data_IF_422209135758
#
_entry.id   IF_422209135758
#
_cell.length_a   1.000
_cell.length_b   1.000
_cell.length_c   1.000
_cell.angle_alpha   90.00
_cell.angle_beta   90.00
_cell.angle_gamma   90.00
#
_symmetry.space_group_name_H-M   'P 1'
#
loop_
_entity.id
_entity.type
_entity.pdbx_description
1 polymer ?
#
# COMPACT_ATOMS: atom_id res chain seq x y z
N UNK A 1 0.51 -23.05 3.26
CA UNK A 1 -1.16 -22.54 3.61
C UNK A 1 -1.12 -21.25 4.87
N UNK A 2 0.01 -21.01 5.69
CA UNK A 2 -0.40 -20.30 6.75
C UNK A 2 -0.03 -18.84 5.89
N UNK A 3 0.42 -19.00 5.08
CA UNK A 3 0.76 -17.38 4.23
C UNK A 3 -0.58 -17.16 3.33
N UNK A 4 -1.13 -18.38 2.68
CA UNK A 4 -2.44 -17.91 2.14
C UNK A 4 -3.09 -17.47 3.18
N UNK A 5 -3.61 -18.02 3.73
CA UNK A 5 -4.59 -17.57 4.92
C UNK A 5 -4.22 -16.24 5.39
N UNK A 6 -3.09 -15.74 5.88
CA UNK A 6 -2.92 -14.40 5.96
C UNK A 6 -3.11 -13.17 5.03
N UNK A 7 -3.10 -13.94 3.47
CA UNK A 7 -3.26 -13.52 2.48
C UNK A 7 -5.01 -13.00 2.64
N UNK A 8 -5.80 -14.85 2.75
CA UNK A 8 -7.22 -13.94 2.68
C UNK A 8 -7.65 -13.28 3.75
N UNK A 9 -6.84 -13.17 5.05
CA UNK A 9 -7.03 -11.89 6.06
C UNK A 9 -7.06 -10.41 5.43
N UNK A 10 -6.46 -10.03 4.40
CA UNK A 10 -6.40 -8.86 3.57
C UNK A 10 -7.27 -8.60 3.08
N UNK A 11 -8.13 -9.61 2.44
CA UNK A 11 -9.54 -8.84 1.97
C UNK A 11 -10.48 -8.43 2.72
N UNK A 12 -10.46 -8.59 4.12
CA UNK A 12 -11.10 -8.52 5.08
C UNK A 12 -10.98 -6.88 5.33
N UNK A 13 -9.89 -6.37 5.18
CA UNK A 13 -9.62 -5.08 4.84
C UNK A 13 -10.31 -3.67 4.00
N UNK A 14 -10.07 -4.97 2.55
CA UNK A 14 -10.70 -4.39 1.44
C UNK A 14 -12.38 -4.01 1.06
N UNK A 15 -12.59 -5.01 1.80
CA UNK A 15 -14.11 -5.46 1.84
C UNK A 15 -14.66 -4.36 3.40
N UNK A 16 -13.98 -3.88 4.31
CA UNK A 16 -14.26 -2.69 5.19
C UNK A 16 -13.89 -1.56 4.25
N UNK A 17 -13.25 -1.25 3.86
CA UNK A 17 -12.81 0.24 2.83
C UNK A 17 -14.29 0.47 1.97
N UNK A 18 -14.27 -0.93 0.95
CA UNK A 18 -15.66 -1.01 -0.01
C UNK A 18 -16.86 -0.52 0.54
N UNK A 19 -17.12 -1.33 1.72
CA UNK A 19 -18.17 -0.85 2.40
C UNK A 19 -18.72 0.41 3.34
N UNK A 20 -17.39 1.06 3.42
CA UNK A 20 -16.95 2.33 3.98
C UNK A 20 -17.56 3.59 3.10
N UNK A 21 -17.18 3.42 1.57
CA UNK A 21 -16.88 3.99 0.82
C UNK A 21 -18.64 4.11 0.30
N UNK A 22 -19.52 2.92 0.10
CA UNK A 22 -20.22 2.34 -0.37
C UNK A 22 -21.54 3.46 1.06
N UNK A 23 -21.57 2.80 1.84
CA UNK A 23 -22.35 3.72 3.32
C UNK A 23 -21.91 5.62 2.92
N UNK A 24 -20.81 5.66 2.99
CA UNK A 24 -20.35 7.91 2.52
C UNK A 24 -20.58 8.02 1.61
N UNK A 25 -20.71 7.75 0.43
CA UNK A 25 -21.43 8.08 -0.96
C UNK A 25 -22.57 8.29 -0.42
N UNK A 26 -23.29 7.41 -0.32
CA UNK A 26 -25.41 6.79 -0.08
C UNK A 26 -25.41 7.46 0.99
N UNK A 27 -25.08 8.59 1.58
CA UNK A 27 -25.02 9.34 3.31
C UNK A 27 -24.78 10.36 2.13
N UNK A 28 -23.70 10.88 1.68
CA UNK A 28 -23.27 12.40 1.20
C UNK A 28 -24.32 13.01 0.26
N UNK A 29 -24.36 11.77 -1.00
CA UNK A 29 -25.35 11.82 -1.97
C UNK A 29 -26.94 12.48 -1.19
N UNK A 30 -27.42 11.39 -0.35
CA UNK A 30 -28.89 11.91 -0.40
C UNK A 30 -28.67 13.20 0.92
N UNK A 31 -27.85 13.28 1.71
CA UNK A 31 -27.53 14.85 2.16
C UNK A 31 -27.58 15.60 1.37
N UNK A 32 -26.22 15.77 0.28
CA UNK A 32 -26.03 16.43 -0.68
C UNK A 32 -27.16 17.03 -1.78
N UNK A 33 -28.20 16.22 -1.99
CA UNK A 33 -29.22 16.39 -2.61
C UNK A 33 -30.07 17.20 -1.94
N UNK A 34 -30.60 16.49 -0.41
CA UNK A 34 -31.78 16.84 0.31
C UNK A 34 -31.30 18.35 1.02
N UNK A 35 -29.96 18.95 0.88
CA UNK A 35 -29.89 20.28 1.37
C UNK A 35 -29.17 21.11 0.56
N UNK A 36 -29.53 20.85 -0.78
CA UNK A 36 -28.35 20.98 -2.24
C UNK A 36 -27.58 21.55 -1.89
N UNK A 37 -26.77 20.80 -1.53
CA UNK A 37 -25.11 21.01 -1.16
C UNK A 37 -24.03 20.28 -2.45
N UNK A 38 -23.50 21.38 -3.29
CA UNK A 38 -22.67 20.63 -4.16
C UNK A 38 -21.67 19.95 -3.98
N UNK A 39 -20.92 20.72 -2.74
CA UNK A 39 -19.95 20.56 -2.08
C UNK A 39 -20.01 19.41 -1.45
N UNK A 40 -20.62 18.53 -1.04
CA UNK A 40 -21.24 17.56 -0.36
C UNK A 40 -21.70 16.77 -1.40
N UNK A 41 -22.20 16.38 -2.51
CA UNK A 41 -22.60 15.77 -3.79
C UNK A 41 -21.25 15.63 -4.48
N UNK A 42 -20.03 16.50 -4.52
CA UNK A 42 -19.00 16.62 -5.18
C UNK A 42 -18.36 15.55 -4.45
N UNK A 43 -18.14 15.56 -3.28
CA UNK A 43 -17.26 14.24 -2.00
C UNK A 43 -18.26 13.11 -2.02
N UNK A 44 -19.62 12.85 -1.94
CA UNK A 44 -20.01 12.00 -2.30
C UNK A 44 -19.38 10.84 -3.68
N UNK A 45 -19.59 11.80 -4.37
CA UNK A 45 -19.00 11.18 -6.28
C UNK A 45 -17.33 10.63 -5.63
N UNK A 46 -16.93 11.40 -5.17
CA UNK A 46 -15.49 11.11 -5.27
C UNK A 46 -15.93 9.33 -4.78
N UNK A 47 -16.34 9.33 -3.52
CA UNK A 47 -15.97 8.20 -2.38
C UNK A 47 -17.05 7.22 -3.38
N UNK A 48 -17.95 7.33 -4.22
CA UNK A 48 -17.87 6.38 -5.48
C UNK A 48 -17.18 6.16 -6.06
N UNK A 49 -16.12 7.26 -6.73
CA UNK A 49 -15.10 6.79 -7.73
C UNK A 49 -14.06 5.71 -6.50
N UNK A 50 -13.64 5.93 -5.26
CA UNK A 50 -12.74 4.92 -4.64
C UNK A 50 -13.46 3.69 -4.19
N UNK A 51 -14.38 2.97 -4.40
CA UNK A 51 -15.16 2.06 -4.96
C UNK A 51 -14.55 1.25 -5.86
N UNK A 52 -14.45 2.15 -6.88
CA UNK A 52 -13.45 1.12 -8.22
C UNK A 52 -12.09 1.07 -8.06
N UNK A 53 -11.72 2.00 -7.10
CA UNK A 53 -9.90 1.68 -6.86
C UNK A 53 -10.08 0.29 -5.94
N UNK A 54 -10.73 0.58 -4.48
CA UNK A 54 -10.76 -0.52 -3.77
C UNK A 54 -11.02 -1.59 -4.27
N UNK A 55 -12.22 -2.04 -5.28
CA UNK A 55 -12.44 -2.59 -5.97
C UNK A 55 -11.25 -3.58 -6.82
N UNK A 56 -10.39 -2.97 -7.54
CA UNK A 56 -9.18 -2.87 -8.22
C UNK A 56 -8.16 -3.54 -7.07
N UNK A 57 -7.90 -3.13 -6.12
CA UNK A 57 -6.92 -4.09 -4.87
C UNK A 57 -7.62 -5.16 -4.68
N UNK A 58 -8.53 -5.13 -4.43
CA UNK A 58 -9.66 -6.58 -3.91
C UNK A 58 -9.04 -7.30 -5.03
N UNK A 59 -9.39 -7.49 -6.07
CA UNK A 59 -9.28 -8.28 -7.58
C UNK A 59 -7.93 -8.51 -7.34
N UNK A 60 -6.68 -7.30 -7.08
CA UNK A 60 -5.20 -7.92 -6.94
C UNK A 60 -4.82 -8.67 -6.02
N UNK A 61 -5.91 -8.70 -4.98
CA UNK A 61 -5.48 -9.10 -3.82
C UNK A 61 -5.77 -10.68 -3.73
N UNK A 62 -7.12 -11.09 -4.75
CA UNK A 62 -7.55 -12.50 -4.47
C UNK A 62 -6.69 -13.18 -5.54
N UNK A 63 -6.33 -12.12 -7.14
CA UNK A 63 -5.47 -12.61 -7.87
C UNK A 63 -4.31 -13.43 -6.83
N UNK A 64 -3.56 -12.60 -6.20
CA UNK A 64 -2.12 -13.22 -5.43
C UNK A 64 -2.43 -14.65 -4.76
N UNK A 65 -3.91 -14.57 -4.11
CA UNK A 65 -4.27 -15.65 -3.51
C UNK A 65 -4.06 -16.89 -3.97
N UNK A 66 -4.19 -16.67 -5.68
CA UNK A 66 -3.90 -18.17 -6.42
C UNK A 66 -2.83 -18.96 -6.20
N UNK A 67 -2.62 -20.34 -5.70
CA UNK A 67 -1.91 -21.12 -5.86
C UNK A 67 -0.80 -21.02 -7.07
N UNK A 68 0.63 -21.69 -7.34
CA UNK A 68 1.27 -21.81 -8.42
C UNK A 68 0.33 -22.61 -9.20
N UNK A 69 0.55 -22.23 -10.85
CA UNK A 69 0.11 -23.27 -11.99
C UNK A 69 0.99 -23.26 -12.91
N UNK A 70 0.65 -24.32 -14.02
CA UNK A 70 1.46 -24.27 -15.22
C UNK A 70 2.21 -23.12 -15.78
N UNK A 71 1.48 -21.75 -15.46
CA UNK A 71 1.93 -20.20 -16.38
C UNK A 71 2.56 -20.19 -15.19
N UNK A 72 1.98 -20.12 -14.12
CA UNK A 72 3.09 -19.45 -13.19
C UNK A 72 3.34 -20.23 -11.81
N UNK A 73 4.67 -21.07 -12.24
CA UNK A 73 5.37 -21.79 -11.08
C UNK A 73 5.74 -21.04 -9.69
N UNK A 74 5.73 -20.07 -10.18
CA UNK A 74 6.24 -19.26 -8.90
C UNK A 74 5.00 -18.65 -7.89
N UNK A 75 3.53 -18.58 -8.13
CA UNK A 75 2.35 -18.73 -7.76
C UNK A 75 1.72 -16.59 -8.35
N UNK A 76 0.95 -16.10 -8.23
CA UNK A 76 0.52 -15.06 -8.37
C UNK A 76 0.87 -13.75 -8.20
N UNK A 77 1.27 -13.88 -7.07
CA UNK A 77 2.05 -13.09 -5.58
C UNK A 77 2.06 -11.29 -6.33
N UNK A 78 2.85 -11.03 -7.20
CA UNK A 78 2.99 -10.17 -8.48
C UNK A 78 1.60 -8.99 -8.83
N UNK A 79 0.77 -10.09 -8.94
CA UNK A 79 -0.71 -9.45 -8.98
C UNK A 79 -0.95 -8.41 -7.78
N UNK A 80 -0.38 -8.27 -6.43
CA UNK A 80 -0.31 -7.55 -5.52
C UNK A 80 -0.22 -5.65 -6.08
N UNK A 81 1.48 -5.97 -6.34
CA UNK A 81 2.23 -5.15 -6.45
C UNK A 81 1.39 -4.29 -7.89
N UNK A 82 0.90 -4.95 -9.20
CA UNK A 82 0.45 -4.62 -10.01
C UNK A 82 -1.18 -3.65 -9.65
N UNK A 83 -1.49 -4.07 -8.53
CA UNK A 83 -3.11 -3.74 -8.20
C UNK A 83 -2.90 -2.26 -7.32
N UNK A 84 -1.58 -2.58 -6.56
CA UNK A 84 -0.85 -0.86 -5.73
C UNK A 84 -0.78 0.53 -7.01
N UNK A 85 0.20 -0.55 -7.97
CA UNK A 85 0.73 0.52 -8.99
C UNK A 85 -0.78 1.24 -9.88
N UNK A 86 -2.03 0.06 -9.87
CA UNK A 86 -3.31 0.44 -10.44
C UNK A 86 -3.99 1.51 -9.61
N UNK A 87 -3.78 1.22 -7.97
CA UNK A 87 -4.49 2.19 -7.12
C UNK A 87 -3.43 3.71 -7.37
N UNK A 88 -2.69 3.53 -7.29
CA UNK A 88 -1.41 4.72 -7.22
C UNK A 88 -1.86 5.70 -8.30
N UNK A 89 -2.22 4.85 -9.64
CA UNK A 89 -2.56 6.01 -11.09
C UNK A 89 -3.56 6.34 -10.65
N UNK A 90 -4.87 6.00 -10.29
CA UNK A 90 -6.04 6.55 -10.00
C UNK A 90 -6.21 7.27 -9.26
N UNK A 91 -5.46 7.34 -8.14
CA UNK A 91 -5.10 8.20 -7.00
C UNK A 91 -4.57 9.49 -7.47
N UNK A 92 -3.68 9.28 -8.67
CA UNK A 92 -2.86 10.21 -8.79
C UNK A 92 -3.95 11.35 -9.85
N UNK A 93 -4.74 10.85 -10.77
CA UNK A 93 -5.79 11.10 -11.61
C UNK A 93 -6.37 11.96 -10.45
N UNK A 94 -7.26 11.33 -9.63
CA UNK A 94 -7.92 12.22 -8.72
C UNK A 94 -7.84 13.12 -7.96
N UNK A 95 -6.14 13.16 -7.42
CA UNK A 95 -5.35 14.24 -6.70
C UNK A 95 -4.90 15.60 -7.94
N UNK A 96 -4.79 14.96 -8.98
CA UNK A 96 -4.80 16.35 -10.19
C UNK A 96 -5.80 16.76 -10.40
N UNK A 97 -6.79 15.81 -10.68
CA UNK A 97 -8.14 16.75 -10.75
C UNK A 97 -9.13 17.87 -9.61
N UNK A 98 -8.08 17.54 -8.41
CA UNK A 98 -8.54 18.15 -7.19
C UNK A 98 -7.56 19.20 -6.76
N UNK A 99 -6.59 19.78 -7.58
CA UNK A 99 -5.86 20.35 -7.85
C UNK A 99 -6.29 21.21 -9.26
N UNK A 100 -6.78 20.59 -9.88
CA UNK A 100 -7.50 21.53 -11.00
C UNK A 100 -8.21 22.25 -10.58
N UNK A 101 -9.35 21.54 -9.60
CA UNK A 101 -10.71 22.26 -9.37
C UNK A 101 -10.27 23.05 -8.18
N UNK A 102 -9.62 23.47 -7.66
CA UNK A 102 -8.94 23.76 -6.17
C UNK A 102 -8.43 25.61 -6.89
N UNK A 103 -7.56 25.07 -8.17
CA UNK A 103 -6.76 26.55 -8.68
C UNK A 103 -7.79 27.22 -9.50
N UNK A 104 -8.77 26.37 -10.31
CA UNK A 104 -9.82 27.51 -11.29
C UNK A 104 -10.72 28.39 -9.93
N UNK A 105 -11.52 27.40 -8.70
CA UNK A 105 -11.94 28.35 -7.72
C UNK A 105 -11.50 29.19 -7.39
N UNK A 106 -9.58 28.92 -6.73
CA UNK A 106 -8.98 30.38 -6.63
C UNK A 106 -9.27 31.79 -7.47
N UNK A 107 -8.67 31.21 -8.79
CA UNK A 107 -8.52 32.11 -9.63
C UNK A 107 -10.34 32.70 -9.92
N UNK A 108 -11.54 31.88 -9.65
CA UNK A 108 -12.77 32.68 -10.16
C UNK A 108 -13.10 33.60 -9.17
N UNK A 109 -12.69 33.43 -8.00
CA UNK A 109 -13.10 34.45 -6.86
C UNK A 109 -15.16 34.38 -6.85
N UNK A 110 -15.47 33.49 -7.34
CA UNK A 110 -16.97 33.22 -6.88
C UNK A 110 -17.14 32.84 -5.56
N UNK A 111 -18.00 33.98 -5.45
CA UNK A 111 -18.95 33.56 -3.57
C UNK A 111 -19.69 32.20 -4.36
N UNK A 112 -18.90 31.11 -3.73
CA UNK A 112 -20.36 30.05 -3.13
C UNK A 112 -20.70 29.94 -1.70
N UNK A 113 -21.79 29.86 -2.13
CA UNK A 113 -23.23 30.22 -0.78
C UNK A 113 -22.51 29.29 0.14
N UNK A 114 -22.22 29.75 1.64
CA UNK A 114 -21.69 28.53 2.49
C UNK A 114 -22.54 27.88 2.54
N UNK A 115 -21.72 26.33 2.44
CA UNK A 115 -22.78 25.33 2.82
C UNK A 115 -23.44 24.97 4.18
N UNK A 116 -24.35 24.23 3.54
CA UNK A 116 -24.99 24.20 5.02
C UNK A 116 -24.22 23.33 6.28
N UNK A 117 -24.87 23.86 7.78
CA UNK A 117 -23.97 23.31 8.70
C UNK A 117 -23.95 21.74 8.70
N UNK A 118 -25.01 21.28 8.42
CA UNK A 118 -25.11 19.92 8.31
C UNK A 118 -24.59 19.05 7.49
N UNK A 119 -23.70 19.88 6.12
CA UNK A 119 -22.47 19.19 5.14
C UNK A 119 -21.49 19.70 6.39
N UNK A 120 -21.13 20.62 6.86
CA UNK A 120 -20.07 20.34 8.12
C UNK A 120 -20.59 19.21 8.85
N UNK A 121 -21.49 18.59 9.61
CA UNK A 121 -21.58 17.54 10.40
C UNK A 121 -21.00 16.03 9.79
N UNK A 122 -21.61 16.37 8.35
CA UNK A 122 -21.71 14.99 7.77
C UNK A 122 -20.05 14.72 6.86
N UNK A 123 -19.59 15.94 6.86
CA UNK A 123 -17.87 15.91 6.35
C UNK A 123 -17.06 15.07 7.75
N UNK A 124 -17.27 16.03 8.93
CA UNK A 124 -16.96 15.30 10.26
C UNK A 124 -16.94 13.66 10.67
N UNK A 125 -18.45 13.85 10.46
CA UNK A 125 -18.56 12.31 10.42
C UNK A 125 -17.80 11.32 8.91
N UNK A 126 -17.41 11.52 8.02
CA UNK A 126 -16.82 10.75 6.94
C UNK A 126 -15.42 11.01 7.42
N UNK A 127 -15.03 12.46 8.20
CA UNK A 127 -13.29 12.04 8.85
C UNK A 127 -13.59 10.83 9.93
N UNK A 128 -14.00 10.80 10.50
CA UNK A 128 -14.35 9.83 12.12
C UNK A 128 -13.91 8.30 11.37
N UNK A 129 -14.77 8.11 10.43
CA UNK A 129 -15.42 6.55 10.16
C UNK A 129 -13.98 6.85 9.27
N UNK A 130 -13.50 7.49 8.35
CA UNK A 130 -12.10 6.95 7.27
C UNK A 130 -11.22 6.99 7.98
N UNK A 131 -10.36 7.52 9.17
CA UNK A 131 -9.58 7.51 9.87
C UNK A 131 -9.42 6.08 10.49
N UNK A 132 -10.72 5.70 11.55
CA UNK A 132 -10.53 4.43 12.01
C UNK A 132 -10.65 3.20 10.42
N UNK A 133 -11.11 3.12 9.47
CA UNK A 133 -11.04 2.44 8.29
C UNK A 133 -9.21 2.47 8.07
N UNK A 134 -8.59 3.52 7.62
CA UNK A 134 -7.39 3.50 7.57
C UNK A 134 -6.49 3.49 9.23
N UNK A 135 -7.02 3.29 10.40
CA UNK A 135 -6.21 2.77 11.47
C UNK A 135 -6.07 1.34 11.03
N UNK A 136 -7.47 0.99 10.66
CA UNK A 136 -7.88 -0.83 10.84
C UNK A 136 -6.50 -1.28 9.19
N UNK A 137 -6.70 -0.75 8.76
CA UNK A 137 -6.32 -1.21 7.16
C UNK A 137 -4.82 -1.20 7.42
N UNK A 138 -4.02 0.34 7.55
CA UNK A 138 -2.77 -0.03 7.97
C UNK A 138 -2.07 -0.82 9.05
N UNK A 139 -2.43 -1.30 9.95
CA UNK A 139 -2.31 -2.33 10.72
C UNK A 139 -2.14 -3.49 10.10
N UNK A 140 -3.24 -4.00 9.45
CA UNK A 140 -3.60 -4.99 8.95
C UNK A 140 -2.44 -5.32 7.93
N UNK A 141 -2.35 -4.33 6.63
CA UNK A 141 -1.05 -4.42 5.82
C UNK A 141 -0.23 -4.57 6.31
N UNK A 142 -0.11 -3.79 7.51
CA UNK A 142 1.65 -4.16 8.21
C UNK A 142 1.59 -4.93 8.43
N UNK A 143 0.88 -5.62 9.43
CA UNK A 143 1.03 -7.59 9.89
C UNK A 143 1.08 -8.20 8.46
N UNK A 144 0.57 -8.09 7.43
CA UNK A 144 0.76 -9.37 6.19
C UNK A 144 1.55 -8.96 5.36
N UNK A 145 2.03 -7.80 5.86
CA UNK A 145 3.17 -7.18 4.77
C UNK A 145 2.62 -7.26 2.74
N UNK A 146 1.79 -6.10 2.95
CA UNK A 146 0.39 -6.27 2.22
C UNK A 146 0.94 -4.82 1.53
N UNK A 147 1.06 -4.44 0.16
CA UNK A 147 1.27 -3.31 -0.65
C UNK A 147 0.12 -2.93 -1.39
N UNK A 148 -0.28 -3.64 -2.04
CA UNK A 148 -1.86 -3.01 -2.15
C UNK A 148 -3.01 -2.83 -0.91
N UNK A 149 -3.00 -3.94 -0.12
CA UNK A 149 -3.53 -3.58 1.16
C UNK A 149 -2.72 -1.69 1.76
N UNK A 150 -1.93 -1.49 1.77
CA UNK A 150 -1.59 -0.59 2.16
C UNK A 150 -1.39 0.98 1.29
N UNK A 151 -1.35 0.29 0.25
CA UNK A 151 -2.14 1.57 -1.00
C UNK A 151 -3.51 1.70 -0.72
N UNK A 152 -4.72 1.00 -0.41
CA UNK A 152 -5.67 1.28 0.04
C UNK A 152 -6.29 1.87 1.58
N UNK A 153 -4.81 1.71 2.56
CA UNK A 153 -5.13 2.37 3.42
C UNK A 153 -4.33 3.28 3.89
N UNK A 154 -3.58 4.23 2.59
CA UNK A 154 -3.09 5.39 2.27
C UNK A 154 -4.12 5.93 1.17
N UNK A 155 -5.02 5.22 0.37
CA UNK A 155 -6.59 6.22 0.01
C UNK A 155 -7.31 6.29 1.01
N UNK A 156 -7.36 5.47 2.06
CA UNK A 156 -8.71 5.89 3.36
C UNK A 156 -8.33 7.25 3.89
N UNK A 157 -6.35 7.06 3.92
CA UNK A 157 -6.42 8.09 5.05
C UNK A 157 -6.17 9.76 3.93
N UNK A 158 -6.32 9.96 2.57
CA UNK A 158 -6.44 10.81 1.49
C UNK A 158 -7.69 11.41 2.15
N UNK A 159 -9.06 10.39 2.15
CA UNK A 159 -10.15 10.73 2.08
C UNK A 159 -10.62 10.72 3.20
N UNK A 160 -9.92 10.28 4.48
CA UNK A 160 -10.44 11.54 5.80
C UNK A 160 -9.70 12.59 6.06
N UNK A 161 -8.58 13.04 5.21
CA UNK A 161 -8.07 14.18 4.92
C UNK A 161 -9.05 15.42 4.22
N UNK A 162 -9.56 14.96 2.75
CA UNK A 162 -10.46 15.52 2.28
C UNK A 162 -11.11 15.83 2.76
N UNK A 163 -12.15 15.07 3.71
CA UNK A 163 -13.51 15.18 4.42
C UNK A 163 -13.36 16.32 5.50
N UNK A 164 -11.66 16.20 6.46
CA UNK A 164 -11.52 16.95 7.43
C UNK A 164 -11.34 18.05 6.66
N UNK A 165 -10.87 18.56 5.36
CA UNK A 165 -10.57 19.70 4.81
C UNK A 165 -11.52 20.40 4.41
N UNK A 166 -12.63 19.65 3.70
CA UNK A 166 -14.43 19.96 3.30
C UNK A 166 -14.64 20.40 4.52
N UNK A 167 -14.59 19.98 5.87
CA UNK A 167 -15.08 20.66 7.30
C UNK A 167 -14.77 21.81 7.63
N UNK A 168 -13.49 21.65 7.60
CA UNK A 168 -12.50 23.48 8.09
C UNK A 168 -13.15 24.54 7.03
N UNK A 169 -12.95 24.13 5.47
CA UNK A 169 -13.29 24.84 4.51
C UNK A 169 -15.14 25.33 5.02
N UNK A 170 -15.89 24.60 5.12
CA UNK A 170 -17.00 24.80 5.78
C UNK A 170 -17.28 25.72 6.92
N UNK A 171 -16.54 25.71 7.93
CA UNK A 171 -16.61 26.32 9.07
C UNK A 171 -15.59 27.54 8.69
N UNK A 172 -14.74 27.70 8.03
CA UNK A 172 -13.98 29.18 7.74
C UNK A 172 -15.35 30.17 6.43
N UNK A 173 -16.02 29.17 5.63
CA UNK A 173 -16.93 30.06 5.17
C UNK A 173 -18.07 30.85 6.04
N UNK A 174 -18.04 30.46 6.91
CA UNK A 174 -18.98 30.89 7.76
C UNK A 174 -18.71 32.36 8.38
N UNK A 175 -17.02 32.42 8.78
CA UNK A 175 -16.52 33.51 8.94
C UNK A 175 -16.19 34.12 7.73
N UNK A 176 -16.18 34.04 6.75
CA UNK A 176 -15.93 35.21 5.75
C UNK A 176 -14.73 34.17 5.02
N UNK A 177 -13.87 33.80 5.46
CA UNK A 177 -12.76 32.80 5.25
C UNK A 177 -12.79 32.01 3.85
N UNK A 178 -13.98 32.56 2.99
CA UNK A 178 -13.92 31.07 2.37
C UNK A 178 -13.14 30.59 1.18
N UNK A 179 -11.60 31.64 1.14
CA UNK A 179 -10.45 31.57 0.11
C UNK A 179 -9.75 30.00 0.96
N UNK A 180 -10.00 30.22 2.54
CA UNK A 180 -9.46 28.94 2.82
C UNK A 180 -9.93 27.38 2.57
N UNK A 181 -11.22 27.38 2.23
CA UNK A 181 -11.61 26.01 1.27
C UNK A 181 -10.73 25.97 0.08
N UNK A 182 -10.45 26.54 -0.80
CA UNK A 182 -9.60 26.17 -2.13
C UNK A 182 -8.59 26.01 -1.25
N UNK A 183 -7.47 27.03 -0.74
CA UNK A 183 -6.51 26.57 -0.20
C UNK A 183 -6.07 25.08 0.51
N UNK A 184 -6.82 24.92 1.53
CA UNK A 184 -6.81 23.33 2.05
C UNK A 184 -7.04 22.53 0.82
N UNK A 185 -8.08 22.49 -0.18
CA UNK A 185 -8.13 21.64 -1.09
C UNK A 185 -6.92 21.65 -2.14
N UNK A 186 -5.84 22.60 -2.54
CA UNK A 186 -4.73 22.85 -3.07
C UNK A 186 -4.04 21.86 -1.82
N UNK A 187 -3.62 22.11 -1.14
CA UNK A 187 -2.83 21.63 -0.09
C UNK A 187 -3.19 20.01 0.30
N UNK A 188 -4.32 19.56 0.10
CA UNK A 188 -4.94 18.23 0.08
C UNK A 188 -4.66 17.64 -1.26
N UNK A 189 -4.82 18.24 -2.15
CA UNK A 189 -4.76 17.45 -3.67
C UNK A 189 -2.87 17.25 -3.91
N UNK A 190 -1.97 18.16 -3.46
CA UNK A 190 -0.98 18.33 -3.18
C UNK A 190 -0.45 17.08 -2.54
N UNK A 191 -0.49 16.40 -1.03
CA UNK A 191 -0.70 15.20 -0.25
C UNK A 191 -0.96 13.88 -1.01
N UNK A 192 -1.67 14.05 -1.64
CA UNK A 192 -2.53 12.69 -2.52
C UNK A 192 -1.83 12.55 -3.78
N UNK A 193 -1.31 13.48 -4.69
CA UNK A 193 -0.33 13.50 -5.29
C UNK A 193 0.99 13.09 -4.85
N UNK A 194 1.58 13.09 -3.93
CA UNK A 194 2.46 13.25 -3.08
C UNK A 194 2.83 11.43 -2.76
N UNK A 195 1.66 11.28 -2.06
CA UNK A 195 1.08 9.61 -1.51
C UNK A 195 1.18 8.78 -2.36
N UNK A 196 0.33 9.97 -4.04
CA UNK A 196 -0.02 8.89 -4.98
C UNK A 196 1.98 7.91 -5.62
N UNK A 197 2.38 9.29 -5.98
CA UNK A 197 3.85 9.28 -6.60
C UNK A 197 4.69 8.27 -5.33
N UNK A 198 4.43 8.30 -4.14
CA UNK A 198 5.31 7.18 -3.20
C UNK A 198 4.80 5.92 -3.27
N UNK A 199 3.76 5.52 -3.37
CA UNK A 199 2.85 4.20 -3.82
C UNK A 199 3.52 3.73 -5.42
N UNK A 200 3.37 4.41 -5.97
CA UNK A 200 3.98 4.23 -7.66
C UNK A 200 5.46 3.75 -7.44
N UNK A 201 5.89 4.48 -6.68
CA UNK A 201 7.40 3.75 -6.91
C UNK A 201 8.00 2.95 -5.85
N UNK A 202 7.08 3.01 -4.62
CA UNK A 202 7.29 1.90 -4.27
C UNK A 202 7.11 0.26 -4.25
N UNK A 203 6.09 0.84 -5.70
CA UNK A 203 5.37 -0.37 -5.75
C UNK A 203 6.26 -0.83 -7.15
N UNK A 204 6.45 0.15 -8.50
CA UNK A 204 7.87 -0.20 -9.71
C UNK A 204 8.92 -0.68 -9.08
N UNK A 205 9.45 0.09 -7.73
CA UNK A 205 10.66 -0.41 -7.03
C UNK A 205 10.70 -1.75 -6.83
N UNK A 206 9.78 -2.42 -6.43
CA UNK A 206 9.32 -3.97 -6.18
C UNK A 206 9.40 -4.91 -7.34
N UNK A 207 8.70 -4.26 -8.39
CA UNK A 207 8.12 -4.56 -9.71
C UNK A 207 9.32 -5.21 -10.40
N UNK A 208 10.07 -4.19 -10.19
CA UNK A 208 11.60 -4.16 -10.75
C UNK A 208 12.86 -5.17 -10.15
N UNK A 209 12.42 -5.96 -9.17
CA UNK A 209 12.79 -6.77 -8.12
C UNK A 209 14.51 -5.62 -6.85
N UNK A 210 13.58 -4.75 -6.81
CA UNK A 210 14.35 -3.81 -6.21
C UNK A 210 14.12 -4.25 -4.54
N UNK A 211 15.32 -4.10 -3.80
CA UNK A 211 15.02 -4.89 -2.24
C UNK A 211 15.20 -3.25 -1.31
N UNK A 212 15.57 -3.57 -0.21
CA UNK A 212 16.06 -2.36 0.34
C UNK A 212 17.58 -2.95 1.36
N UNK A 213 18.60 -2.41 0.94
CA UNK A 213 20.02 -2.67 1.99
C UNK A 213 20.07 -2.91 2.97
N UNK A 214 19.58 -2.31 4.12
CA UNK A 214 19.20 -2.31 5.20
C UNK A 214 18.90 -3.67 5.55
N UNK A 215 17.77 -3.71 4.99
CA UNK A 215 17.15 -5.07 5.75
C UNK A 215 18.04 -6.64 4.88
N UNK A 216 18.78 -6.39 3.72
CA UNK A 216 19.98 -6.98 3.31
C UNK A 216 21.01 -7.33 4.15
N UNK A 217 21.54 -6.50 4.55
CA UNK A 217 22.71 -6.52 5.96
C UNK A 217 22.16 -7.50 6.76
N UNK A 218 20.76 -7.55 7.28
CA UNK A 218 20.10 -8.08 8.65
C UNK A 218 20.51 -9.59 7.92
N UNK A 219 20.02 -9.67 6.37
CA UNK A 219 20.38 -11.25 6.23
C UNK A 219 21.86 -11.93 6.24
N UNK A 220 22.98 -10.69 5.88
CA UNK A 220 24.06 -11.15 5.82
C UNK A 220 24.70 -11.43 6.98
N UNK A 221 24.57 -10.57 8.00
CA UNK A 221 24.90 -11.04 9.35
C UNK A 221 24.21 -12.07 10.02
N UNK A 222 23.09 -12.63 9.41
CA UNK A 222 22.78 -14.35 10.34
C UNK A 222 23.56 -15.13 9.32
N UNK A 223 23.53 -14.90 7.69
CA UNK A 223 24.19 -16.02 7.54
C UNK A 223 25.89 -16.31 7.53
N UNK A 224 26.75 -14.89 8.13
CA UNK A 224 27.61 -15.16 8.62
C UNK A 224 27.82 -15.74 9.95
N UNK A 225 26.93 -15.60 10.97
CA UNK A 225 27.06 -16.30 12.05
C UNK A 225 27.10 -17.59 11.86
N UNK A 226 26.38 -18.23 10.62
CA UNK A 226 27.28 -19.64 10.33
C UNK A 226 28.40 -19.93 10.41
N UNK A 227 29.31 -20.75 11.66
CA UNK A 227 30.94 -21.06 11.45
C UNK A 227 31.07 -21.75 10.31
N UNK A 228 30.14 -22.43 9.64
CA UNK A 228 30.48 -23.23 8.70
C UNK A 228 30.66 -22.66 7.38
N UNK A 229 29.83 -21.48 6.85
CA UNK A 229 30.23 -20.55 5.75
C UNK A 229 31.43 -20.06 5.59
N UNK A 230 32.33 -20.40 5.53
CA UNK A 230 34.29 -19.33 4.99
C UNK A 230 33.61 -18.01 4.60
N UNK A 231 32.77 -17.69 3.83
CA UNK A 231 32.65 -16.58 2.89
C UNK A 231 31.61 -16.24 2.23
N UNK A 232 30.65 -15.09 2.57
CA UNK A 232 29.23 -15.15 1.91
C UNK A 232 29.73 -13.77 0.65
N UNK A 233 29.62 -15.09 -0.59
CA UNK A 233 29.71 -14.04 -2.14
C UNK A 233 28.82 -13.28 -2.23
N UNK A 234 27.73 -13.53 -2.18
CA UNK A 234 26.15 -12.73 -2.89
C UNK A 234 25.41 -13.02 -1.76
N UNK A 235 24.28 -12.18 -1.61
CA UNK A 235 23.45 -12.17 -0.68
C UNK A 235 22.02 -11.32 -1.97
N UNK A 236 21.32 -11.66 -2.04
CA UNK A 236 20.04 -10.78 -3.65
C UNK A 236 19.20 -11.16 -2.70
N UNK A 237 18.16 -10.23 -2.21
CA UNK A 237 16.23 -10.35 -2.21
C UNK A 237 15.76 -9.81 -3.09
N UNK A 238 14.22 -10.03 -3.18
CA UNK A 238 13.88 -9.79 -4.00
C UNK A 238 12.05 -10.06 -3.23
N UNK A 239 11.22 -9.09 -3.39
CA UNK A 239 10.21 -9.07 -2.89
C UNK A 239 8.75 -9.51 -4.11
N UNK A 240 8.22 -10.48 -4.05
CA UNK A 240 7.66 -11.44 -4.80
C UNK A 240 5.73 -11.15 -3.86
N UNK A 241 5.14 -10.37 -4.38
CA UNK A 241 3.99 -9.68 -3.92
C UNK A 241 4.77 -9.00 -2.15
N UNK A 242 3.21 -9.60 -1.72
CA UNK A 242 3.86 -9.71 0.33
C UNK A 242 4.93 -10.62 0.64
N UNK A 243 5.42 -11.67 0.10
CA UNK A 243 6.31 -12.36 0.68
C UNK A 243 7.97 -11.87 -0.42
N UNK A 244 8.96 -12.30 0.64
CA UNK A 244 10.11 -12.46 0.28
C UNK A 244 10.25 -13.47 -0.30
N UNK A 245 11.74 -13.68 -1.26
CA UNK A 245 12.81 -14.70 -2.09
C UNK A 245 14.19 -14.00 -1.77
N UNK A 246 15.09 -14.82 -1.73
CA UNK A 246 16.65 -14.88 -1.27
C UNK A 246 17.31 -16.02 -2.22
N UNK A 247 18.15 -15.11 -2.73
CA UNK A 247 19.13 -16.07 -3.43
C UNK A 247 20.27 -15.96 -2.51
N UNK A 248 21.59 -16.72 -2.79
CA UNK A 248 22.89 -16.73 -2.00
C UNK A 248 23.66 -17.41 -2.55
N UNK A 249 24.55 -17.13 -2.14
CA UNK A 249 26.02 -17.69 -2.46
C UNK A 249 26.98 -17.97 -1.37
N UNK A 250 27.54 -19.18 -0.75
CA UNK A 250 28.56 -19.21 -0.04
C UNK A 250 29.34 -20.07 -0.43
N UNK A 251 30.64 -20.04 0.13
CA UNK A 251 31.76 -20.46 0.01
C UNK A 251 31.60 -21.68 1.02
N UNK A 252 32.36 -22.99 1.03
CA UNK A 252 32.01 -23.92 2.31
C UNK A 252 33.48 -24.48 2.00
N UNK A 253 34.09 -25.66 2.77
CA UNK A 253 35.46 -26.39 2.83
C UNK A 253 35.03 -27.22 1.13
N UNK A 254 36.12 -27.54 0.75
CA UNK A 254 36.56 -28.31 -0.74
C UNK A 254 36.06 -30.09 -0.01
N UNK A 255 36.39 -30.18 0.95
CA UNK A 255 36.42 -31.69 1.74
C UNK A 255 35.22 -31.98 2.31
N UNK A 256 33.70 -31.55 2.55
CA UNK A 256 32.61 -31.58 2.46
C UNK A 256 32.22 -32.51 1.71
N UNK A 257 31.08 -32.97 2.44
CA UNK A 257 30.24 -34.08 1.35
C UNK A 257 28.94 -32.93 0.96
N UNK A 258 28.61 -33.74 -0.57
CA UNK A 258 27.70 -33.33 -0.50
C UNK A 258 26.23 -33.15 0.66
N UNK A 259 26.04 -34.36 1.55
CA UNK A 259 25.24 -33.78 2.39
C UNK A 259 25.47 -33.04 3.07
N UNK A 260 26.95 -32.56 3.70
CA UNK A 260 26.87 -32.08 4.43
C UNK A 260 27.01 -30.52 4.41
N UNK A 261 27.28 -30.53 2.71
CA UNK A 261 26.78 -29.13 2.48
C UNK A 261 25.41 -28.80 1.78
N UNK A 262 24.66 -29.72 1.75
CA UNK A 262 23.20 -29.12 1.71
C UNK A 262 22.70 -29.31 2.99
N UNK A 263 22.93 -29.73 4.25
CA UNK A 263 23.05 -29.70 5.48
C UNK A 263 22.86 -28.13 5.85
N UNK A 264 24.16 -27.78 5.64
CA UNK A 264 25.07 -26.44 5.79
C UNK A 264 23.63 -25.59 4.98
N UNK A 265 23.48 -25.84 3.29
CA UNK A 265 21.91 -24.46 3.06
C UNK A 265 20.66 -24.86 3.82
N UNK A 266 20.39 -25.95 3.91
CA UNK A 266 19.11 -26.21 4.62
C UNK A 266 18.87 -25.41 6.20
N UNK A 267 20.20 -25.78 6.57
CA UNK A 267 20.24 -24.82 8.14
C UNK A 267 20.17 -22.75 7.54
N UNK A 268 20.75 -22.54 6.72
CA UNK A 268 20.83 -21.10 6.38
C UNK A 268 19.62 -21.20 5.96
N UNK A 269 18.43 -21.81 5.04
CA UNK A 269 17.30 -21.52 4.96
C UNK A 269 15.86 -21.54 6.17
N UNK A 270 16.42 -22.06 6.85
CA UNK A 270 15.67 -22.41 8.33
C UNK A 270 16.23 -20.98 8.94
N UNK A 271 16.95 -21.06 8.53
CA UNK A 271 17.56 -19.06 10.07
C UNK A 271 16.90 -17.79 9.18
N UNK A 272 17.17 -17.92 7.97
CA UNK A 272 16.72 -17.03 7.07
C UNK A 272 14.70 -16.83 7.31
N UNK A 273 14.27 -18.10 6.94
CA UNK A 273 13.15 -18.28 7.20
C UNK A 273 12.15 -17.98 8.59
N UNK A 274 12.97 -18.41 9.53
CA UNK A 274 12.65 -18.38 11.17
C UNK A 274 13.24 -16.92 11.38
N UNK A 275 14.21 -16.20 11.32
CA UNK A 275 14.49 -14.73 11.52
C UNK A 275 14.18 -13.57 10.92
N UNK A 276 13.60 -13.84 9.71
CA UNK A 276 13.70 -12.79 8.76
C UNK A 276 12.39 -12.58 8.02
N UNK A 277 11.33 -13.61 8.19
CA UNK A 277 10.23 -14.70 7.71
C UNK A 277 10.16 -15.00 5.63
N UNK A 278 11.34 -14.89 5.52
CA UNK A 278 11.78 -15.06 3.61
C UNK A 278 10.96 -16.65 3.68
N UNK A 279 10.02 -16.20 2.40
CA UNK A 279 9.34 -17.86 2.03
C UNK A 279 10.32 -18.81 1.47
N UNK A 280 10.95 -18.28 0.74
CA UNK A 280 11.88 -19.17 -0.17
C UNK A 280 13.43 -18.44 -0.06
N UNK A 281 14.41 -18.87 -0.20
CA UNK A 281 15.48 -19.05 0.25
C UNK A 281 16.24 -20.08 -1.05
N UNK A 282 17.11 -19.75 -2.18
CA UNK A 282 18.00 -20.59 -3.00
C UNK A 282 19.31 -20.46 -2.50
N UNK A 283 19.89 -21.43 -2.07
CA UNK A 283 21.59 -21.55 -1.35
C UNK A 283 22.27 -22.04 -2.95
N UNK A 284 23.11 -21.25 -3.19
CA UNK A 284 24.08 -22.02 -4.24
C UNK A 284 25.41 -22.40 -3.25
N UNK A 285 26.38 -23.53 -3.17
CA UNK A 285 27.18 -23.47 -2.32
C UNK A 285 28.68 -23.92 -3.54
N UNK A 286 29.78 -22.93 -3.04
CA UNK A 286 30.71 -22.92 -3.98
C UNK A 286 31.66 -23.98 -3.34
N UNK A 287 32.64 -24.13 -3.91
CA UNK A 287 34.02 -24.55 -2.62
C UNK A 287 34.86 -23.52 -2.85
N UNK A 288 35.40 -23.58 -1.20
CA UNK A 288 36.72 -22.61 -1.59
C UNK A 288 37.78 -22.51 -2.23
N UNK A 289 37.88 -21.50 -2.86
CA UNK A 289 39.25 -21.52 -3.78
C UNK A 289 40.47 -21.97 -3.38
N UNK A 290 41.53 -22.52 -3.44
CA UNK A 290 42.30 -23.11 -2.64
C UNK A 290 43.40 -21.53 -3.22
N UNK A 291 44.33 -20.79 -2.30
CA UNK A 291 44.56 -19.68 -2.68
C UNK A 291 46.04 -20.10 -3.63
N UNK A 292 45.96 -19.74 -4.93
CA UNK A 292 47.17 -20.07 -5.48
C UNK A 292 48.34 -19.02 -5.57
#
# INVERSE_FOLDING_TARGET
MKRYEELKKGESGAWLSIGAYIFLAAVKLTIGYLFFSQALVADGYNNASDIIISIAVLIGLRISQKPPDKDHPYGHFRAEHISALLAAFLMAIIGIQVLIEAGTTLLSANETEAPSMVAAWTAAGGTVIMFFVYRYNKQLAQKINSQALAAAAQDNKNDALVSLGALIGIIASHFHLGWLDSLTALLIGLIICYTAWTIFRDATHSLTDGFDEKTLEGYRNTIEENEQVHLLKMVKARQVGSSIYADVTIEVKPTLTVKDSHDIADQIERDLRTKHNILHTTVHIEPKKEDK
#
